data_IF_416869531034
#
_entry.id   IF_416869531034
#
_cell.length_a   1.000
_cell.length_b   1.000
_cell.length_c   1.000
_cell.angle_alpha   90.00
_cell.angle_beta   90.00
_cell.angle_gamma   90.00
#
_symmetry.space_group_name_H-M   'P 1'
#
loop_
_entity.id
_entity.type
_entity.pdbx_description
1 polymer ?
#
# COMPACT_ATOMS: atom_id res chain seq x y z
N UNK A 1 -20.07 27.40 -22.41
CA UNK A 1 -18.70 27.20 -22.37
C UNK A 1 -18.04 28.07 -21.15
N UNK A 2 -17.52 27.03 -19.71
CA UNK A 2 -17.15 25.35 -19.57
C UNK A 2 -16.91 25.83 -17.90
N UNK A 3 -16.96 24.57 -17.52
CA UNK A 3 -16.58 24.75 -15.80
C UNK A 3 -17.02 22.79 -16.09
N UNK A 4 -17.11 21.41 -16.74
CA UNK A 4 -17.10 20.63 -15.94
C UNK A 4 -15.57 20.72 -15.53
N UNK A 5 -15.31 21.09 -14.24
CA UNK A 5 -14.29 20.70 -13.48
C UNK A 5 -14.04 19.11 -13.07
N UNK A 6 -13.13 18.31 -14.26
CA UNK A 6 -12.94 16.69 -13.90
C UNK A 6 -12.46 16.81 -12.63
N UNK A 7 -13.07 16.75 -11.55
CA UNK A 7 -12.79 16.17 -9.89
C UNK A 7 -12.06 14.68 -10.43
N UNK A 8 -10.94 14.85 -10.44
CA UNK A 8 -10.13 14.07 -10.76
C UNK A 8 -10.06 12.41 -10.03
N UNK A 9 -10.72 11.53 -10.50
CA UNK A 9 -11.03 10.59 -9.94
C UNK A 9 -9.38 9.84 -9.39
N UNK A 10 -9.45 9.93 -7.94
CA UNK A 10 -7.93 9.48 -7.12
C UNK A 10 -7.83 7.85 -7.84
N UNK A 11 -8.85 7.09 -8.32
CA UNK A 11 -8.90 5.86 -8.67
C UNK A 11 -8.20 5.63 -10.58
N UNK A 12 -8.51 7.03 -11.07
CA UNK A 12 -7.41 6.91 -12.53
C UNK A 12 -6.03 7.05 -11.99
N UNK A 13 -5.82 7.59 -10.66
CA UNK A 13 -4.23 8.01 -10.49
C UNK A 13 -3.56 6.88 -10.51
N UNK A 14 -2.31 6.50 -11.55
CA UNK A 14 -0.66 5.71 -11.37
C UNK A 14 -0.72 4.96 -10.10
N UNK A 15 -0.49 6.41 -9.27
CA UNK A 15 -0.16 5.68 -8.27
C UNK A 15 -0.64 5.16 -7.00
N UNK A 16 -2.03 5.60 -7.02
CA UNK A 16 -3.18 5.15 -6.30
C UNK A 16 -3.34 3.07 -7.24
N UNK A 17 -3.31 3.36 -7.87
CA UNK A 17 -3.70 1.69 -8.96
C UNK A 17 -2.51 0.95 -8.28
N UNK A 18 -1.19 1.59 -8.44
CA UNK A 18 -0.12 1.01 -7.96
C UNK A 18 0.03 0.26 -6.52
N UNK A 19 -0.50 1.38 -5.81
CA UNK A 19 -0.77 0.76 -4.04
C UNK A 19 -2.07 -0.19 -4.02
N UNK A 20 -2.72 0.34 -4.50
CA UNK A 20 -4.19 -0.92 -4.37
C UNK A 20 -3.72 -2.07 -5.10
N UNK A 21 -3.48 -1.98 -6.40
CA UNK A 21 -2.66 -3.71 -6.44
C UNK A 21 -1.79 -4.50 -5.63
N UNK A 22 -0.77 -3.69 -4.78
CA UNK A 22 0.25 -4.11 -4.10
C UNK A 22 -0.84 -5.04 -3.06
N UNK A 23 -1.51 -4.19 -2.58
CA UNK A 23 -3.18 -4.61 -1.57
C UNK A 23 -3.36 -5.32 -1.77
N UNK A 24 -3.97 -6.04 -3.13
CA UNK A 24 -4.77 -6.79 -3.37
C UNK A 24 -4.08 -7.93 -3.48
N UNK A 25 -2.65 -7.97 -4.13
CA UNK A 25 -1.16 -8.78 -3.92
C UNK A 25 -1.40 -9.34 -2.84
N UNK A 26 -1.43 -9.40 -1.53
CA UNK A 26 -1.13 -9.49 -0.04
C UNK A 26 -2.77 -10.25 0.42
N UNK A 27 -3.73 -10.01 -0.56
CA UNK A 27 -4.77 -10.73 -0.03
C UNK A 27 -4.55 -11.61 -0.46
N UNK A 28 -4.27 -11.84 -1.94
CA UNK A 28 -4.27 -13.37 -2.46
C UNK A 28 -3.68 -13.72 -2.30
N UNK A 29 -2.27 -13.39 -1.70
CA UNK A 29 -1.25 -14.16 -1.14
C UNK A 29 -1.61 -15.00 0.09
N UNK A 30 -2.10 -14.07 1.00
CA UNK A 30 -2.86 -14.95 2.28
C UNK A 30 -4.15 -16.15 2.32
N UNK A 31 -5.00 -16.04 0.86
CA UNK A 31 -6.16 -16.55 0.80
C UNK A 31 -5.57 -17.75 0.69
N UNK A 32 -4.20 -17.90 0.54
CA UNK A 32 -3.89 -19.30 -0.19
C UNK A 32 -3.61 -19.95 0.56
N UNK A 33 -3.33 -19.50 2.21
CA UNK A 33 -2.51 -20.30 2.89
C UNK A 33 -3.44 -20.72 4.11
N UNK A 34 -3.59 -21.57 5.00
CA UNK A 34 -4.44 -21.97 6.12
C UNK A 34 -3.52 -21.18 7.41
N UNK A 35 -4.13 -20.46 7.75
CA UNK A 35 -3.52 -19.20 9.10
C UNK A 35 -3.96 -20.18 10.17
N UNK A 36 -3.38 -20.55 11.40
CA UNK A 36 -3.78 -21.07 12.54
C UNK A 36 -3.70 -19.70 13.49
N UNK A 37 -4.86 -19.73 14.12
CA UNK A 37 -5.28 -18.74 15.07
C UNK A 37 -4.43 -18.02 15.81
N UNK A 38 -3.07 -18.63 16.50
CA UNK A 38 -2.16 -17.59 16.67
C UNK A 38 -0.91 -16.80 15.90
N UNK A 39 -1.49 -16.59 14.36
CA UNK A 39 -1.22 -15.89 13.58
C UNK A 39 -1.86 -14.80 13.03
N UNK A 40 -3.42 -15.13 13.25
CA UNK A 40 -4.62 -14.09 12.61
C UNK A 40 -4.22 -12.95 12.99
N UNK A 41 -3.65 -12.64 13.89
CA UNK A 41 -2.95 -11.27 14.85
C UNK A 41 -2.17 -10.60 13.81
N UNK A 42 -1.21 -11.39 13.06
CA UNK A 42 0.00 -11.02 12.29
C UNK A 42 -0.88 -10.78 10.85
N UNK A 43 -1.35 -11.31 10.17
CA UNK A 43 -2.30 -11.08 8.79
C UNK A 43 -2.98 -10.39 9.13
N UNK A 44 -3.94 -10.32 9.88
CA UNK A 44 -4.86 -9.14 10.22
C UNK A 44 -3.95 -7.47 10.11
N UNK A 45 -2.95 -7.14 11.49
CA UNK A 45 -1.97 -6.06 11.17
C UNK A 45 -1.01 -6.21 9.36
N UNK A 46 -0.74 -6.78 9.11
CA UNK A 46 -0.61 -7.02 7.94
C UNK A 46 -1.43 -6.21 6.63
N UNK A 47 -2.70 -6.83 6.64
CA UNK A 47 -3.85 -5.90 6.09
C UNK A 47 -3.84 -4.45 6.06
N UNK A 48 -4.12 -4.03 7.66
CA UNK A 48 -4.20 -2.99 8.08
C UNK A 48 -3.01 -2.26 7.67
N UNK A 49 -1.91 -2.11 7.86
CA UNK A 49 -1.03 -1.36 7.42
C UNK A 49 -0.68 -1.12 6.03
N UNK A 50 -1.08 -2.23 4.72
CA UNK A 50 -1.06 -2.11 3.76
C UNK A 50 -2.27 -1.66 2.99
N UNK A 51 -3.36 -1.40 3.58
CA UNK A 51 -4.95 -0.41 3.37
C UNK A 51 -4.72 0.78 3.93
N UNK A 52 -3.90 1.23 4.81
CA UNK A 52 -3.15 1.84 5.41
C UNK A 52 -2.80 3.12 3.85
N UNK A 53 -1.61 2.90 3.24
CA UNK A 53 -0.87 3.36 2.04
C UNK A 53 -1.38 3.81 1.33
N UNK A 54 -2.63 2.90 0.77
CA UNK A 54 -3.64 3.06 -0.55
C UNK A 54 -4.10 3.70 0.18
N UNK A 55 -5.16 4.20 1.33
CA UNK A 55 -6.04 5.06 1.62
C UNK A 55 -5.39 6.82 1.68
N UNK A 56 -4.11 6.46 2.63
CA UNK A 56 -3.33 8.02 2.70
C UNK A 56 -2.85 8.27 1.25
N UNK A 57 -2.32 7.42 0.05
CA UNK A 57 -2.19 7.84 -1.33
C UNK A 57 -3.82 8.50 -1.48
N UNK A 58 -4.63 7.96 -1.75
CA UNK A 58 -6.02 8.82 -2.01
C UNK A 58 -6.44 9.67 -1.42
N UNK A 59 -6.34 9.99 0.13
CA UNK A 59 -6.06 11.30 0.84
C UNK A 59 -5.44 12.23 0.16
N UNK A 60 -4.22 12.07 -0.33
CA UNK A 60 -3.06 13.09 -0.70
C UNK A 60 -3.11 13.37 -1.63
N UNK A 61 -4.04 12.78 -2.87
CA UNK A 61 -4.28 12.72 -3.94
C UNK A 61 -5.76 13.71 -4.50
N UNK A 62 -6.00 13.63 -3.23
CA UNK A 62 -7.91 14.38 -3.17
C UNK A 62 -7.48 15.77 -2.19
N UNK A 63 -6.42 16.05 -1.69
CA UNK A 63 -5.97 17.48 -1.25
C UNK A 63 -6.03 18.61 -2.18
N UNK A 64 -6.87 20.12 -2.17
CA UNK A 64 -6.66 21.20 -2.47
C UNK A 64 -5.50 21.57 -1.82
N UNK A 65 -5.45 21.79 -1.03
CA UNK A 65 -3.64 22.12 -0.31
C UNK A 65 -2.49 21.38 -0.80
N UNK A 66 -1.70 21.30 -1.64
CA UNK A 66 -0.52 20.53 -2.01
C UNK A 66 0.96 20.40 -1.33
N UNK A 67 0.14 21.39 0.07
CA UNK A 67 1.71 21.14 1.14
C UNK A 67 1.40 19.95 2.19
N UNK A 68 -0.35 19.83 2.10
CA UNK A 68 -0.97 18.46 2.88
C UNK A 68 -0.48 17.49 2.11
N UNK A 69 -1.32 17.66 0.53
CA UNK A 69 -1.31 16.52 -0.16
C UNK A 69 0.55 15.74 0.22
N UNK A 70 1.61 17.04 0.13
CA UNK A 70 2.96 16.29 -0.41
C UNK A 70 3.24 15.93 0.93
N UNK A 71 2.79 16.48 2.69
CA UNK A 71 2.87 15.77 3.76
C UNK A 71 2.18 14.41 3.98
N UNK A 72 0.69 14.15 3.54
CA UNK A 72 0.42 12.90 3.06
C UNK A 72 1.36 11.69 2.32
N UNK A 73 2.11 12.49 1.09
CA UNK A 73 3.15 11.50 0.55
C UNK A 73 4.05 10.84 1.04
N UNK A 74 4.54 11.36 2.38
CA UNK A 74 5.92 11.55 2.92
C UNK A 74 5.19 10.28 4.50
N UNK A 75 3.70 10.68 4.36
CA UNK A 75 3.61 9.76 5.45
C UNK A 75 3.12 8.14 5.04
N UNK A 76 2.74 8.35 3.54
CA UNK A 76 2.72 7.10 3.01
C UNK A 76 3.83 6.43 2.83
N UNK A 77 5.38 6.97 2.65
CA UNK A 77 6.53 6.73 2.87
C UNK A 77 6.87 5.31 3.53
N UNK A 78 6.52 6.45 5.09
CA UNK A 78 6.74 5.67 6.33
C UNK A 78 5.34 4.51 6.61
N UNK A 79 4.16 4.68 6.15
CA UNK A 79 3.55 3.26 6.27
C UNK A 79 3.76 2.37 5.18
N UNK A 80 4.56 2.09 3.99
CA UNK A 80 5.34 1.50 3.26
C UNK A 80 6.48 0.87 4.09
N UNK A 81 7.28 1.23 4.91
CA UNK A 81 8.14 0.92 5.46
C UNK A 81 8.10 0.04 6.60
N UNK A 82 6.88 0.37 7.29
CA UNK A 82 6.15 -0.32 8.05
C UNK A 82 5.02 -2.02 7.53
N UNK A 83 4.55 -1.32 6.47
CA UNK A 83 4.13 -2.98 5.53
C UNK A 83 5.13 -3.85 5.25
N UNK A 84 6.41 -3.50 4.49
CA UNK A 84 7.54 -4.25 4.17
C UNK A 84 8.34 -4.87 5.55
N UNK A 85 8.30 -3.91 6.91
CA UNK A 85 8.29 -4.92 7.55
C UNK A 85 7.33 -6.10 8.66
N UNK A 86 5.96 -5.43 8.19
CA UNK A 86 5.24 -7.05 8.63
C UNK A 86 5.00 -7.71 7.36
N UNK A 87 5.26 -7.45 6.40
CA UNK A 87 5.82 -8.78 5.34
C UNK A 87 6.40 -9.39 5.71
N UNK A 88 7.88 -9.11 6.24
CA UNK A 88 9.24 -9.73 6.58
C UNK A 88 8.51 -10.88 7.86
N UNK A 89 7.50 -10.14 8.58
CA UNK A 89 7.15 -10.78 10.00
C UNK A 89 6.55 -12.38 9.25
N UNK A 90 5.34 -11.81 8.69
CA UNK A 90 4.52 -12.88 7.61
C UNK A 90 5.34 -14.31 7.31
N UNK A 91 6.35 -13.48 6.34
CA UNK A 91 7.45 -14.27 5.79
C UNK A 91 7.64 -15.61 6.71
N UNK A 92 8.63 -14.12 7.84
CA UNK A 92 9.48 -15.78 8.80
C UNK A 92 8.48 -16.46 9.87
N UNK A 93 7.47 -16.10 9.49
CA UNK A 93 6.27 -17.22 10.01
C UNK A 93 5.60 -18.13 9.18
N UNK A 94 6.17 -18.12 8.13
CA UNK A 94 5.90 -19.23 7.39
C UNK A 94 4.34 -18.99 6.50
N UNK A 95 4.21 -17.84 6.35
CA UNK A 95 2.53 -17.43 5.81
C UNK A 95 2.50 -16.90 4.66
N UNK A 96 3.68 -16.98 3.78
CA UNK A 96 4.14 -16.49 2.21
C UNK A 96 5.18 -17.44 1.98
N UNK A 97 5.74 -18.07 0.86
CA UNK A 97 6.96 -18.62 0.55
C UNK A 97 7.55 -16.99 0.01
N UNK A 98 9.08 -17.62 -0.26
CA UNK A 98 10.22 -16.65 -0.63
C UNK A 98 9.84 -16.21 -2.02
N UNK A 99 9.42 -16.67 -2.66
CA UNK A 99 8.76 -15.87 -4.15
C UNK A 99 7.54 -14.82 -3.90
N UNK A 100 6.56 -15.04 -3.31
CA UNK A 100 5.55 -14.27 -2.96
C UNK A 100 6.17 -13.27 -1.84
N UNK A 101 6.82 -13.59 -0.83
CA UNK A 101 7.59 -12.20 -0.14
C UNK A 101 8.22 -11.47 -0.96
N UNK A 102 9.20 -11.83 -1.80
CA UNK A 102 10.23 -10.99 -2.74
C UNK A 102 9.43 -9.78 -3.62
N UNK A 103 8.72 -10.47 -4.13
CA UNK A 103 7.52 -10.01 -5.42
C UNK A 103 6.69 -8.94 -4.41
N UNK A 104 6.40 -9.18 -3.23
CA UNK A 104 5.74 -8.04 -2.47
C UNK A 104 6.88 -7.43 -2.22
N UNK A 105 7.71 -7.24 -1.60
CA UNK A 105 8.58 -6.43 -1.30
C UNK A 105 9.39 -5.90 -1.96
N UNK A 106 8.98 -6.35 -2.98
CA UNK A 106 9.77 -5.47 -4.44
C UNK A 106 8.92 -4.28 -4.63
N UNK A 107 7.70 -4.61 -4.84
CA UNK A 107 6.33 -3.74 -5.28
C UNK A 107 6.32 -2.78 -4.01
N UNK A 108 6.71 -2.74 -2.91
CA UNK A 108 6.83 -1.80 -2.52
C UNK A 108 7.63 -1.21 -1.86
N UNK A 109 8.94 -1.38 -2.03
CA UNK A 109 10.36 -0.84 -2.57
C UNK A 109 9.93 0.05 -3.75
N UNK A 110 9.37 -0.35 -5.24
CA UNK A 110 9.11 0.27 -6.15
C UNK A 110 8.00 1.39 -5.80
N UNK A 111 7.02 1.49 -5.31
CA UNK A 111 5.90 2.45 -4.51
C UNK A 111 6.68 2.98 -3.36
N UNK A 112 7.39 2.94 -3.18
CA UNK A 112 8.62 3.91 -2.11
C UNK A 112 9.29 5.07 -3.16
N UNK A 113 9.65 4.89 -4.39
CA UNK A 113 10.25 5.47 -5.56
C UNK A 113 9.13 6.00 -6.09
N UNK A 114 7.93 5.25 -6.74
CA UNK A 114 7.00 6.32 -6.82
C UNK A 114 6.67 7.21 -6.16
N UNK A 115 6.32 7.25 -4.93
CA UNK A 115 5.95 7.89 -4.06
C UNK A 115 6.58 9.42 -3.67
N UNK A 116 8.34 8.65 -3.72
CA UNK A 116 9.61 10.43 -3.74
C UNK A 116 9.41 10.89 -4.86
N UNK A 117 8.79 10.22 -6.29
CA UNK A 117 9.30 11.44 -7.30
C UNK A 117 8.01 11.88 -7.30
N UNK A 118 6.86 11.74 -6.91
CA UNK A 118 5.35 12.67 -6.40
C UNK A 118 5.91 14.12 -5.94
N UNK A 119 6.83 14.60 -5.70
CA UNK A 119 7.30 15.65 -5.31
C UNK A 119 7.13 16.99 -6.14
#
# INVERSE_FOLDING_TARGET
>A
MGTSDYMTIFHEHKLWQESYVALMDIHEALDKVEVEAHDEGIVKELIIVAQEVAATVADGLTRQDRRVGRDLMTKAVGQVAMTRTHLAVAWGRGLMDDETFRGLDDKYANLTSSLQSFR
#
